data_IF_300533681658
#
_entry.id   IF_300533681658
#
_cell.length_a   1.000
_cell.length_b   1.000
_cell.length_c   1.000
_cell.angle_alpha   90.00
_cell.angle_beta   90.00
_cell.angle_gamma   90.00
#
_symmetry.space_group_name_H-M   'P 1'
#
loop_
_entity.id
_entity.type
_entity.pdbx_description
1 polymer ?
#
# COMPACT_ATOMS: atom_id res chain seq x y z
N UNK A 1 -46.20 -10.93 43.73
CA UNK A 1 -45.36 -9.59 43.41
C UNK A 1 -44.06 -10.25 43.33
N UNK A 2 -43.52 -10.23 42.26
CA UNK A 2 -42.12 -10.62 41.75
C UNK A 2 -41.01 -9.87 42.16
N UNK A 3 -40.61 -9.43 43.56
CA UNK A 3 -39.13 -9.04 44.26
C UNK A 3 -38.73 -8.02 43.06
N UNK A 4 -38.35 -6.70 43.66
CA UNK A 4 -37.70 -6.02 42.91
C UNK A 4 -35.98 -5.92 42.26
N UNK A 5 -35.23 -7.16 43.88
CA UNK A 5 -34.09 -7.30 43.92
C UNK A 5 -33.82 -8.72 42.30
N UNK A 6 -35.03 -9.19 41.79
CA UNK A 6 -34.72 -10.21 40.79
C UNK A 6 -34.82 -9.74 39.87
N UNK A 7 -35.30 -8.55 39.61
CA UNK A 7 -35.61 -7.18 38.12
C UNK A 7 -34.29 -7.13 37.74
N UNK A 8 -33.73 -6.66 39.28
CA UNK A 8 -32.33 -5.71 39.12
C UNK A 8 -31.35 -7.17 38.50
N UNK A 9 -31.02 -8.16 38.98
CA UNK A 9 -30.62 -8.90 38.71
C UNK A 9 -30.55 -9.43 37.25
N UNK A 10 -31.76 -9.61 37.04
CA UNK A 10 -31.90 -9.68 35.47
C UNK A 10 -31.31 -8.58 34.56
N UNK A 11 -31.59 -7.76 35.16
CA UNK A 11 -30.88 -5.93 33.98
C UNK A 11 -29.55 -6.07 34.07
N UNK A 12 -28.91 -7.11 35.03
CA UNK A 12 -27.58 -6.55 35.49
C UNK A 12 -26.86 -7.84 34.27
N UNK A 13 -27.71 -8.92 34.41
CA UNK A 13 -27.00 -9.79 33.75
C UNK A 13 -27.69 -9.51 32.05
N UNK A 14 -28.57 -8.78 31.68
CA UNK A 14 -28.87 -8.41 30.42
C UNK A 14 -27.68 -7.63 30.05
N UNK A 15 -26.86 -6.50 31.05
CA UNK A 15 -26.52 -5.45 30.69
C UNK A 15 -25.02 -6.30 30.17
N UNK A 16 -24.44 -7.48 31.00
CA UNK A 16 -22.67 -8.31 31.15
C UNK A 16 -23.32 -8.35 29.88
N UNK A 17 -24.59 -9.58 29.54
CA UNK A 17 -24.96 -10.14 28.19
C UNK A 17 -24.57 -9.61 27.36
N UNK A 18 -25.41 -8.28 26.88
CA UNK A 18 -24.84 -7.43 25.78
C UNK A 18 -23.68 -6.42 25.77
N UNK A 19 -22.82 -6.45 26.71
CA UNK A 19 -21.49 -6.08 26.64
C UNK A 19 -20.83 -7.40 26.48
N UNK A 20 -21.13 -8.35 26.74
CA UNK A 20 -20.17 -9.40 26.13
C UNK A 20 -20.63 -9.54 24.72
N UNK A 21 -21.45 -9.26 24.45
CA UNK A 21 -21.83 -9.95 22.90
C UNK A 21 -21.12 -8.44 21.97
N UNK A 22 -21.20 -7.37 22.23
CA UNK A 22 -20.61 -6.19 21.68
C UNK A 22 -18.84 -6.24 21.44
N UNK A 23 -18.83 -6.58 22.59
CA UNK A 23 -17.51 -7.13 22.81
C UNK A 23 -16.54 -8.77 22.39
N UNK A 24 -17.54 -9.82 21.85
CA UNK A 24 -17.23 -10.52 21.30
C UNK A 24 -16.67 -10.70 19.68
N UNK A 25 -17.47 -9.07 19.08
CA UNK A 25 -17.17 -9.04 17.88
C UNK A 25 -15.22 -9.31 17.54
N UNK A 26 -14.90 -10.26 17.57
CA UNK A 26 -13.74 -10.20 16.90
C UNK A 26 -13.72 -9.16 15.51
N UNK A 27 -12.38 -8.36 15.78
CA UNK A 27 -12.02 -6.94 14.93
C UNK A 27 -12.11 -7.99 13.77
N UNK A 28 -13.51 -7.38 12.98
CA UNK A 28 -13.35 -7.72 11.54
C UNK A 28 -12.36 -7.43 10.91
N UNK A 29 -11.41 -8.21 10.11
CA UNK A 29 -10.26 -7.36 9.59
C UNK A 29 -10.69 -6.52 8.22
N UNK A 30 -10.23 -5.39 7.82
CA UNK A 30 -11.01 -4.56 6.82
C UNK A 30 -10.10 -5.20 5.93
N UNK A 31 -10.81 -5.10 4.48
CA UNK A 31 -10.71 -5.94 3.30
C UNK A 31 -10.78 -4.85 2.62
N UNK A 32 -10.00 -4.29 1.92
CA UNK A 32 -10.05 -3.13 1.06
C UNK A 32 -9.55 -3.61 -0.47
N UNK A 33 -10.49 -3.48 -1.59
CA UNK A 33 -9.74 -3.86 -2.90
C UNK A 33 -9.64 -2.66 -4.02
N UNK A 34 -9.02 -2.93 -4.46
CA UNK A 34 -8.17 -1.27 -5.10
C UNK A 34 -7.70 -1.92 -6.41
N UNK A 35 -7.88 -1.12 -7.65
CA UNK A 35 -6.95 -1.34 -8.95
C UNK A 35 -5.88 -0.70 -9.27
N UNK A 36 -4.60 -0.63 -10.35
CA UNK A 36 -4.05 0.09 -10.80
C UNK A 36 -3.49 -0.37 -11.52
N UNK A 37 -3.07 0.24 -12.67
CA UNK A 37 -2.72 -0.08 -13.78
C UNK A 37 -1.63 -1.35 -14.12
N UNK A 38 -0.46 -0.85 -13.53
CA UNK A 38 0.56 -2.13 -13.15
C UNK A 38 1.30 -2.39 -11.75
N UNK A 39 1.83 -3.35 -11.68
CA UNK A 39 2.34 -3.48 -10.20
C UNK A 39 4.37 -3.40 -10.60
N UNK A 40 5.37 -2.69 -9.96
CA UNK A 40 6.38 -2.59 -10.02
C UNK A 40 7.15 -3.55 -8.86
N UNK A 41 7.97 -5.13 -9.17
CA UNK A 41 8.29 -5.31 -8.14
C UNK A 41 9.86 -4.72 -8.54
N UNK A 42 9.94 -4.06 -7.18
CA UNK A 42 11.25 -3.02 -7.74
C UNK A 42 12.42 -3.56 -6.32
N UNK A 43 13.59 -4.26 -7.45
CA UNK A 43 14.61 -4.54 -6.27
C UNK A 43 15.73 -3.66 -6.37
N UNK A 44 15.88 -2.90 -4.97
CA UNK A 44 17.07 -1.98 -4.82
C UNK A 44 17.97 -2.59 -4.30
N UNK A 45 19.13 -2.13 -4.64
CA UNK A 45 20.78 -2.74 -4.36
C UNK A 45 21.26 -1.49 -3.77
N UNK A 46 22.11 -1.48 -3.20
CA UNK A 46 23.08 -0.33 -2.71
C UNK A 46 24.63 -1.41 -2.57
N UNK A 47 26.23 -0.55 -2.63
CA UNK A 47 26.91 -0.98 -2.95
C UNK A 47 27.24 -1.08 -0.66
N UNK A 48 27.82 -2.24 -0.49
CA UNK A 48 28.38 -1.94 0.59
C UNK A 48 29.41 -1.56 0.65
N UNK A 49 30.00 -0.16 1.64
CA UNK A 49 30.84 0.61 2.11
C UNK A 49 31.82 0.01 2.67
N UNK A 50 31.86 -1.22 2.95
CA UNK A 50 33.43 -1.81 3.54
C UNK A 50 33.85 -3.22 1.98
N UNK A 51 33.32 -3.94 1.54
CA UNK A 51 33.60 -4.22 0.65
C UNK A 51 33.18 -4.21 -0.79
N UNK A 52 32.58 -2.81 -1.09
CA UNK A 52 32.68 -2.67 -2.18
C UNK A 52 31.07 -3.68 -3.11
N UNK A 53 30.80 -4.13 -2.67
CA UNK A 53 30.09 -5.26 -3.42
C UNK A 53 28.65 -4.56 -3.06
N UNK A 54 27.83 -5.19 -4.40
CA UNK A 54 26.69 -4.79 -5.23
C UNK A 54 25.98 -5.73 -4.26
N UNK A 55 24.95 -5.13 -2.87
CA UNK A 55 24.04 -6.25 -2.74
C UNK A 55 22.65 -5.61 -2.40
N UNK A 56 21.12 -6.69 -2.60
CA UNK A 56 20.21 -6.43 -2.44
C UNK A 56 19.87 -5.89 -1.26
N UNK A 57 19.57 -4.31 -0.84
CA UNK A 57 19.03 -3.78 0.16
C UNK A 57 17.54 -3.66 0.72
N UNK A 58 16.43 -4.03 -0.02
CA UNK A 58 15.14 -4.24 -0.25
C UNK A 58 13.91 -4.63 -0.93
N UNK A 59 13.38 -4.97 -1.41
CA UNK A 59 12.42 -5.15 -2.70
C UNK A 59 11.02 -4.75 -2.42
N UNK A 60 10.50 -3.59 -2.88
CA UNK A 60 9.06 -2.56 -3.04
C UNK A 60 8.49 -3.48 -4.17
N UNK A 61 7.11 -3.56 -3.99
CA UNK A 61 6.11 -3.55 -4.31
C UNK A 61 5.49 -1.71 -4.70
N UNK A 62 5.63 -1.40 -5.96
CA UNK A 62 4.97 0.17 -6.03
C UNK A 62 3.69 0.18 -6.89
N UNK A 63 2.85 0.19 -6.59
CA UNK A 63 1.66 0.42 -7.41
C UNK A 63 1.28 1.81 -8.42
N UNK A 64 1.73 1.52 -9.77
CA UNK A 64 1.14 2.74 -10.73
C UNK A 64 -0.18 3.02 -11.04
N UNK A 65 -0.34 4.00 -11.70
CA UNK A 65 -2.10 4.52 -12.02
C UNK A 65 -1.30 5.80 -13.38
N UNK A 66 -1.66 5.38 -14.72
CA UNK A 66 -1.81 6.40 -15.49
C UNK A 66 -3.01 7.89 -14.93
N UNK A 67 -2.03 8.85 -15.41
CA UNK A 67 -3.30 10.20 -15.10
C UNK A 67 -2.85 11.40 -16.31
N UNK A 68 -4.05 11.77 -16.76
CA UNK A 68 -3.61 12.64 -17.57
C UNK A 68 -3.58 14.15 -17.71
N UNK A 69 -4.09 14.59 -16.18
CA UNK A 69 -3.15 15.85 -16.14
C UNK A 69 -2.67 15.97 -14.36
N UNK A 70 -1.18 15.96 -14.85
CA UNK A 70 -0.13 16.23 -13.62
C UNK A 70 0.93 17.01 -14.23
N UNK A 71 1.55 17.21 -12.91
CA UNK A 71 3.15 18.00 -13.04
C UNK A 71 4.07 17.08 -13.46
N UNK A 72 4.85 16.87 -14.22
CA UNK A 72 6.01 16.40 -14.82
C UNK A 72 7.13 17.36 -14.99
N UNK A 73 8.34 17.04 -14.09
CA UNK A 73 9.69 17.65 -14.40
C UNK A 73 10.19 17.67 -15.85
N UNK A 74 10.37 18.67 -16.20
CA UNK A 74 11.15 19.67 -17.27
C UNK A 74 12.80 18.81 -17.15
N UNK A 75 12.50 18.15 -17.98
CA UNK A 75 13.77 17.26 -18.19
C UNK A 75 14.88 18.36 -18.90
N UNK A 76 16.48 18.42 -18.92
CA UNK A 76 17.30 19.20 -19.70
C UNK A 76 17.55 18.57 -20.91
N UNK A 77 17.37 18.99 -21.55
CA UNK A 77 17.57 17.72 -23.23
C UNK A 77 18.84 17.40 -22.99
N UNK A 78 20.07 17.87 -22.80
CA UNK A 78 21.29 17.19 -23.35
C UNK A 78 21.86 16.73 -22.41
N UNK A 79 21.32 16.45 -21.11
CA UNK A 79 21.95 15.59 -19.51
C UNK A 79 20.48 14.95 -19.13
N UNK A 80 19.31 14.80 -19.52
CA UNK A 80 18.47 14.12 -18.81
C UNK A 80 17.94 14.65 -17.42
N UNK A 81 18.97 15.68 -16.76
CA UNK A 81 18.54 16.19 -15.77
C UNK A 81 17.41 17.11 -15.33
N UNK A 82 17.26 16.59 -14.07
CA UNK A 82 15.75 17.77 -13.66
C UNK A 82 16.22 19.51 -13.57
N UNK A 83 15.40 20.09 -14.28
CA UNK A 83 15.86 21.40 -14.40
C UNK A 83 15.09 22.29 -12.90
N UNK A 84 14.35 21.44 -12.22
CA UNK A 84 13.30 22.34 -11.39
C UNK A 84 12.08 23.05 -11.75
N UNK A 85 11.78 22.90 -13.05
CA UNK A 85 10.66 23.69 -13.73
C UNK A 85 9.74 22.33 -14.05
N UNK A 86 8.70 22.44 -14.01
CA UNK A 86 7.58 21.57 -14.43
C UNK A 86 6.64 22.22 -15.23
N UNK A 87 6.14 21.06 -15.98
CA UNK A 87 4.66 21.59 -17.25
C UNK A 87 3.80 20.36 -16.95
N UNK A 88 2.93 20.67 -17.14
CA UNK A 88 1.39 19.84 -16.78
C UNK A 88 1.78 18.49 -18.34
N UNK A 89 1.00 17.47 -17.99
CA UNK A 89 1.29 16.43 -18.89
C UNK A 89 0.27 15.15 -18.15
N UNK A 90 0.70 13.99 -19.21
CA UNK A 90 -0.05 12.65 -18.64
C UNK A 90 1.07 11.94 -18.22
N UNK A 91 0.91 10.90 -17.43
CA UNK A 91 2.11 9.57 -17.21
C UNK A 91 1.25 9.08 -16.04
N UNK A 92 2.05 7.87 -15.94
CA UNK A 92 2.26 7.28 -14.70
C UNK A 92 3.01 7.92 -13.32
N UNK A 93 2.07 7.89 -12.40
CA UNK A 93 2.34 8.10 -10.82
C UNK A 93 2.31 6.76 -9.91
N UNK A 94 2.90 7.12 -9.18
CA UNK A 94 2.77 6.14 -7.71
C UNK A 94 1.55 6.45 -6.80
N UNK A 95 0.72 5.36 -6.81
CA UNK A 95 -0.27 5.61 -5.93
C UNK A 95 -0.11 5.13 -4.43
N UNK A 96 0.63 4.24 -4.52
CA UNK A 96 0.67 3.37 -2.99
C UNK A 96 2.47 2.61 -2.86
N UNK A 97 2.87 2.59 -2.30
CA UNK A 97 3.96 1.20 -2.20
C UNK A 97 4.07 0.77 -1.22
N UNK A 98 4.70 -0.34 -1.06
CA UNK A 98 5.03 -1.19 0.87
C UNK A 98 6.68 -2.00 0.52
N UNK A 99 6.63 -1.85 1.36
CA UNK A 99 8.69 -2.69 1.60
C UNK A 99 8.16 -3.72 1.74
N UNK A 100 8.52 -5.09 0.95
CA UNK A 100 8.20 -6.34 1.34
C UNK A 100 9.34 -7.30 1.70
N UNK A 101 10.17 -6.64 1.70
CA UNK A 101 11.45 -7.33 2.26
C UNK A 101 12.54 -6.08 2.39
N UNK A 102 13.23 -6.14 3.41
CA UNK A 102 14.35 -4.99 3.67
C UNK A 102 15.42 -5.96 4.67
N UNK A 103 16.63 -5.65 3.81
CA UNK A 103 17.63 -6.29 4.80
C UNK A 103 18.13 -5.89 5.88
N UNK A 104 18.44 -4.66 5.39
CA UNK A 104 19.42 -3.84 6.44
C UNK A 104 18.64 -2.96 7.63
N UNK A 105 17.40 -3.17 7.66
CA UNK A 105 16.23 -2.21 9.27
C UNK A 105 15.81 -3.99 8.91
N UNK A 106 15.53 -3.22 10.66
CA UNK A 106 14.14 -4.19 11.64
C UNK A 106 13.57 -4.29 10.68
N UNK A 107 13.04 -5.11 10.13
CA UNK A 107 11.57 -5.45 9.25
C UNK A 107 10.57 -4.90 9.79
N UNK A 108 9.91 -3.69 9.30
CA UNK A 108 9.04 -3.29 9.91
C UNK A 108 7.62 -4.07 9.27
N UNK A 109 6.70 -4.21 10.05
CA UNK A 109 5.45 -5.40 10.56
C UNK A 109 5.93 -6.38 9.18
N UNK A 110 5.33 -7.75 9.85
CA UNK A 110 4.82 -8.92 8.85
C UNK A 110 4.25 -8.22 7.26
N UNK A 111 4.29 -8.13 5.89
CA UNK A 111 3.80 -8.18 5.23
C UNK A 111 3.64 -9.35 4.68
N UNK A 112 2.61 -9.78 4.28
CA UNK A 112 2.36 -11.37 3.29
C UNK A 112 1.72 -10.98 2.17
N UNK A 113 2.65 -11.67 1.01
CA UNK A 113 2.25 -10.83 -0.51
C UNK A 113 2.09 -12.24 -1.09
N UNK A 114 0.36 -12.23 -1.73
CA UNK A 114 0.91 -13.14 -2.99
C UNK A 114 0.78 -12.71 -4.31
N UNK A 115 0.83 -13.09 -5.24
CA UNK A 115 0.81 -13.07 -6.66
C UNK A 115 -0.49 -13.83 -7.46
N UNK A 116 -1.18 -13.37 -8.16
CA UNK A 116 -2.12 -14.57 -8.46
C UNK A 116 -2.73 -14.25 -10.05
N UNK A 117 -1.86 -14.31 -10.66
CA UNK A 117 -2.82 -14.77 -12.32
C UNK A 117 -4.47 -14.60 -12.75
N UNK A 118 -5.37 -14.37 -13.34
CA UNK A 118 -6.40 -14.20 -13.27
C UNK A 118 -6.96 -13.82 -14.87
N UNK A 119 -8.05 -14.14 -15.49
CA UNK A 119 -8.65 -14.51 -16.64
C UNK A 119 -8.06 -12.80 -16.89
N UNK A 120 -8.33 -11.76 -16.24
CA UNK A 120 -8.59 -10.26 -16.58
C UNK A 120 -7.13 -9.08 -16.79
N UNK A 121 -5.88 -10.32 -16.06
CA UNK A 121 -4.72 -9.89 -15.92
C UNK A 121 -4.25 -10.09 -14.19
N UNK A 122 -3.39 -9.51 -13.55
CA UNK A 122 -3.01 -9.81 -11.99
C UNK A 122 -3.79 -9.43 -10.66
N UNK A 123 -3.67 -10.06 -9.51
CA UNK A 123 -4.15 -9.84 -8.50
C UNK A 123 -3.18 -10.07 -7.31
N UNK A 124 -2.61 -8.97 -7.16
CA UNK A 124 -1.41 -8.86 -5.88
C UNK A 124 -2.26 -8.70 -4.52
N UNK A 125 -2.18 -9.20 -3.58
CA UNK A 125 -2.88 -9.85 -1.89
C UNK A 125 -1.63 -9.22 -0.78
N UNK A 126 -1.69 -8.33 -0.59
CA UNK A 126 -1.01 -7.77 0.23
C UNK A 126 -1.93 -8.00 1.99
N UNK A 127 -1.49 -8.33 3.41
CA UNK A 127 -1.66 -8.39 4.20
C UNK A 127 -0.65 -7.73 5.35
N UNK A 128 -1.52 -6.84 5.80
CA UNK A 128 -0.60 -5.80 6.79
C UNK A 128 -0.81 -6.25 8.09
N UNK A 129 -0.02 -6.82 8.81
CA UNK A 129 -0.85 -7.45 10.40
C UNK A 129 -0.68 -6.41 11.29
N UNK A 130 -0.36 -5.05 11.51
CA UNK A 130 -0.30 -4.00 12.25
C UNK A 130 -1.62 -3.02 12.62
N UNK A 131 -2.03 -3.07 11.10
CA UNK A 131 -3.60 -2.21 10.80
C UNK A 131 -4.82 -3.30 10.94
N UNK A 132 -4.21 -4.63 10.80
CA UNK A 132 -5.11 -5.48 10.89
C UNK A 132 -6.01 -5.86 8.90
N UNK A 133 -5.12 -5.02 8.03
CA UNK A 133 -5.86 -5.01 6.71
C UNK A 133 -5.17 -5.96 6.14
N UNK A 134 -6.40 -5.93 5.13
CA UNK A 134 -6.02 -6.95 3.85
C UNK A 134 -6.18 -6.07 2.73
N UNK A 135 -5.52 -5.64 1.77
CA UNK A 135 -5.50 -5.17 0.44
C UNK A 135 -5.55 -6.15 -0.38
N UNK A 136 -6.69 -6.12 -1.97
CA UNK A 136 -6.60 -7.00 -2.58
C UNK A 136 -6.28 -5.66 -3.74
N UNK A 137 -4.90 -5.63 -4.51
CA UNK A 137 -5.32 -4.73 -5.98
C UNK A 137 -4.94 -5.58 -7.26
N UNK A 138 -5.90 -5.42 -7.86
CA UNK A 138 -6.25 -5.84 -9.31
C UNK A 138 -5.15 -4.89 -9.75
N UNK A 139 -4.38 -5.57 -10.77
CA UNK A 139 -3.45 -4.67 -12.00
C UNK A 139 -3.29 -5.31 -13.08
N UNK A 140 -3.33 -4.47 -14.23
CA UNK A 140 -3.07 -5.25 -15.77
C UNK A 140 -1.62 -5.72 -15.96
N UNK A 141 -0.87 -5.26 -15.33
CA UNK A 141 0.48 -6.33 -15.90
C UNK A 141 1.29 -5.83 -14.68
N UNK A 142 2.56 -6.43 -14.22
CA UNK A 142 3.49 -6.61 -13.94
C UNK A 142 4.77 -6.20 -14.37
N UNK A 143 5.36 -5.50 -13.55
CA UNK A 143 6.87 -5.13 -14.59
C UNK A 143 8.11 -5.69 -13.07
N UNK A 144 9.33 -5.76 -13.59
CA UNK A 144 10.11 -6.12 -12.39
C UNK A 144 11.35 -5.45 -12.78
N UNK A 145 12.11 -4.33 -12.21
CA UNK A 145 12.89 -3.72 -11.89
C UNK A 145 14.28 -4.13 -10.99
N UNK A 146 15.20 -3.39 -11.44
CA UNK A 146 16.74 -3.11 -10.23
C UNK A 146 17.16 -2.35 -10.45
N UNK A 147 17.46 -1.53 -9.78
CA UNK A 147 17.62 -0.24 -9.66
C UNK A 147 18.44 0.19 -7.90
N UNK A 148 19.77 1.48 -8.36
CA UNK A 148 20.27 1.75 -7.22
C UNK A 148 19.64 2.99 -6.13
N UNK A 149 18.08 3.37 -6.75
CA UNK A 149 17.62 4.01 -6.38
C UNK A 149 15.95 4.18 -5.89
N UNK A 150 15.54 4.96 -5.73
CA UNK A 150 14.40 4.63 -4.79
C UNK A 150 13.80 5.13 -5.61
N UNK A 151 12.38 4.47 -6.06
CA UNK A 151 11.55 4.80 -7.48
C UNK A 151 10.51 5.58 -6.80
N UNK A 152 10.43 5.82 -5.34
CA UNK A 152 8.87 6.63 -4.77
C UNK A 152 10.08 7.84 -4.82
N UNK A 153 11.03 8.37 -4.37
CA UNK A 153 12.15 9.78 -4.70
C UNK A 153 11.83 10.33 -5.71
N UNK A 154 11.93 9.43 -6.88
CA UNK A 154 11.53 10.26 -8.08
C UNK A 154 10.16 10.68 -8.96
N UNK A 155 9.47 9.74 -7.59
CA UNK A 155 7.82 9.93 -8.00
C UNK A 155 6.83 10.85 -7.27
N UNK A 156 8.08 11.91 -6.05
CA UNK A 156 8.01 12.69 -5.56
C UNK A 156 7.47 14.31 -5.79
N UNK A 157 8.12 14.53 -6.72
CA UNK A 157 8.04 15.24 -7.74
C UNK A 157 6.74 15.95 -8.72
N UNK A 158 6.08 14.79 -8.89
CA UNK A 158 4.84 14.30 -9.49
C UNK A 158 3.85 14.71 -8.64
N UNK A 159 2.88 15.63 -8.88
CA UNK A 159 1.70 15.89 -8.06
C UNK A 159 0.51 16.38 -8.95
N UNK A 160 0.16 15.16 -8.41
CA UNK A 160 -1.22 14.83 -9.59
C UNK A 160 -2.34 16.12 -9.18
N UNK A 161 -2.63 16.94 -10.20
CA UNK A 161 -3.83 17.81 -10.59
C UNK A 161 -4.87 17.12 -10.50
N UNK A 162 -5.54 16.03 -10.12
CA UNK A 162 -6.85 15.51 -10.30
C UNK A 162 -7.42 15.45 -8.84
N UNK A 163 -8.41 15.42 -8.01
CA UNK A 163 -8.88 14.74 -6.84
C UNK A 163 -9.36 13.38 -7.00
N UNK A 164 -9.18 12.21 -7.30
CA UNK A 164 -9.89 11.04 -7.17
C UNK A 164 -9.97 10.16 -6.30
N UNK A 165 -9.30 10.86 -4.70
CA UNK A 165 -9.34 9.64 -3.59
C UNK A 165 -10.74 10.07 -2.72
N UNK A 166 -11.78 9.66 -3.33
CA UNK A 166 -13.06 8.96 -2.88
C UNK A 166 -13.10 7.56 -2.28
N UNK A 167 -12.59 7.29 -1.10
CA UNK A 167 -12.69 5.73 -1.05
C UNK A 167 -14.30 5.26 -1.09
N UNK A 168 -14.23 4.71 -2.00
CA UNK A 168 -15.63 4.30 -1.84
C UNK A 168 -16.08 2.88 -1.16
N UNK A 169 -16.24 2.91 -0.50
CA UNK A 169 -16.78 1.96 0.78
C UNK A 169 -17.69 1.49 0.01
N UNK A 170 -17.93 0.04 -0.27
CA UNK A 170 -18.70 -1.05 -0.51
C UNK A 170 -19.43 -2.14 0.58
#
# INVERSE_FOLDING_TARGET
MCSGRIKRLCAIVLAAFSIFLVSSGSPERLVIYDSCDYLEINNVYKIDDETGEIKLRMVQYVWWEWRDSILVPVLDPNTRQKTGLSKQGSGFVVRDYVVVKNNNLKQPRIIRTALAKTKRGWVCIYQDFTYDIIRHVSVKWIVTTHTSYDSELNNREIIALENRNRLTRR
#
